data_IF_517541932679
#
_entry.id   IF_517541932679
#
_cell.length_a   1.000
_cell.length_b   1.000
_cell.length_c   1.000
_cell.angle_alpha   90.00
_cell.angle_beta   90.00
_cell.angle_gamma   90.00
#
_symmetry.space_group_name_H-M   'P 1'
#
loop_
_entity.id
_entity.type
_entity.pdbx_description
1 polymer ?
#
# COMPACT_ATOMS: atom_id res chain seq x y z
N UNK A 1 -12.53 28.81 18.85
CA UNK A 1 -14.06 29.06 19.13
C UNK A 1 -14.65 27.66 19.33
N UNK A 2 -15.02 27.38 20.08
CA UNK A 2 -15.81 26.20 20.91
C UNK A 2 -17.49 26.58 20.09
N UNK A 3 -17.91 25.95 18.99
CA UNK A 3 -19.24 25.58 18.30
C UNK A 3 -19.16 24.57 18.22
N UNK A 4 -19.51 23.50 19.03
CA UNK A 4 -20.67 22.37 18.66
C UNK A 4 -21.04 22.82 19.77
N UNK A 5 -22.46 22.72 19.21
CA UNK A 5 -23.72 23.40 19.78
C UNK A 5 -24.41 21.84 20.16
N UNK A 6 -23.79 21.25 20.88
CA UNK A 6 -24.76 20.27 21.96
C UNK A 6 -25.83 21.32 22.80
N UNK A 7 -26.70 21.76 22.19
CA UNK A 7 -27.51 22.35 22.47
C UNK A 7 -28.49 20.96 23.94
N UNK A 8 -28.36 21.71 25.00
CA UNK A 8 -29.34 20.86 26.00
C UNK A 8 -30.53 21.01 25.16
N UNK A 9 -30.88 19.94 24.83
CA UNK A 9 -32.38 19.17 24.15
C UNK A 9 -33.79 19.05 25.55
N UNK A 10 -34.80 19.83 25.28
CA UNK A 10 -35.54 19.86 26.60
C UNK A 10 -35.58 17.86 26.95
N UNK A 11 -36.41 17.93 27.99
CA UNK A 11 -36.97 16.62 28.68
C UNK A 11 -37.98 15.75 27.63
N UNK A 12 -38.62 16.35 26.99
CA UNK A 12 -39.96 16.35 25.89
C UNK A 12 -38.80 15.97 24.91
N UNK A 13 -38.06 16.42 23.59
CA UNK A 13 -37.24 16.44 22.83
C UNK A 13 -36.54 15.24 22.71
N UNK A 14 -36.05 15.24 24.47
CA UNK A 14 -35.14 13.75 24.33
C UNK A 14 -36.07 12.56 24.16
N UNK A 15 -37.18 12.63 24.85
CA UNK A 15 -38.11 11.64 24.87
C UNK A 15 -38.56 11.44 23.45
N UNK A 16 -38.93 12.50 22.72
CA UNK A 16 -39.65 12.16 21.04
C UNK A 16 -38.36 11.76 20.32
N UNK A 17 -37.41 11.86 20.21
CA UNK A 17 -36.05 11.26 19.63
C UNK A 17 -35.86 9.56 20.02
N UNK A 18 -36.19 9.37 21.48
CA UNK A 18 -36.12 7.77 21.81
C UNK A 18 -37.14 7.24 21.27
N UNK A 19 -38.55 8.04 21.30
CA UNK A 19 -39.49 7.24 20.64
C UNK A 19 -39.78 7.08 18.83
N UNK A 20 -39.04 8.12 18.67
CA UNK A 20 -38.81 7.77 16.78
C UNK A 20 -37.19 7.04 16.67
N UNK A 21 -36.52 6.79 17.39
CA UNK A 21 -35.66 6.11 16.84
C UNK A 21 -35.85 4.85 17.37
N UNK A 22 -37.28 4.17 18.19
CA UNK A 22 -38.03 2.88 18.51
C UNK A 22 -38.56 2.45 17.42
N UNK A 23 -39.35 3.65 17.14
CA UNK A 23 -40.60 3.41 15.95
C UNK A 23 -39.49 3.19 14.48
N UNK A 24 -38.69 3.79 14.38
CA UNK A 24 -37.89 3.32 13.24
C UNK A 24 -37.22 1.93 13.45
N UNK A 25 -36.78 1.70 14.44
CA UNK A 25 -36.05 0.18 14.42
C UNK A 25 -37.51 -1.05 14.60
N UNK A 26 -38.43 -0.56 14.75
CA UNK A 26 -39.71 -1.18 14.32
C UNK A 26 -40.45 -1.43 12.86
N UNK A 27 -39.50 -0.44 12.48
CA UNK A 27 -39.98 -0.47 11.03
C UNK A 27 -41.51 0.12 10.70
N UNK A 28 -41.99 1.12 11.30
CA UNK A 28 -43.25 2.00 11.35
C UNK A 28 -43.23 3.47 10.89
N UNK A 29 -41.60 4.28 11.07
CA UNK A 29 -40.77 5.54 10.55
C UNK A 29 -39.77 4.95 9.60
N UNK A 30 -39.66 5.93 8.91
CA UNK A 30 -38.69 5.72 8.01
C UNK A 30 -37.14 6.26 8.34
N UNK A 31 -36.35 5.41 7.61
CA UNK A 31 -34.71 5.61 8.06
C UNK A 31 -34.71 6.65 7.99
N UNK A 32 -33.28 7.16 9.01
CA UNK A 32 -32.35 8.62 9.17
C UNK A 32 -31.53 8.22 7.34
N UNK A 33 -31.36 9.68 6.81
CA UNK A 33 -30.70 9.39 5.40
C UNK A 33 -29.57 10.80 5.84
N UNK A 34 -28.21 10.07 5.53
CA UNK A 34 -27.06 10.61 5.30
C UNK A 34 -26.94 11.60 4.63
N UNK A 35 -26.19 12.60 4.51
CA UNK A 35 -25.31 14.09 3.48
C UNK A 35 -25.83 13.27 1.91
N UNK A 36 -25.11 11.87 1.87
CA UNK A 36 -24.61 11.44 0.02
C UNK A 36 -26.14 10.74 -0.05
N UNK A 37 -27.23 10.38 0.55
CA UNK A 37 -28.45 10.53 0.35
C UNK A 37 -28.96 8.89 0.68
N UNK A 38 -27.71 7.70 1.61
CA UNK A 38 -27.91 6.75 1.70
C UNK A 38 -28.75 6.74 3.23
N UNK A 39 -29.68 5.50 3.26
CA UNK A 39 -30.60 5.28 4.84
C UNK A 39 -29.64 5.02 5.44
N UNK A 40 -29.43 5.23 6.71
CA UNK A 40 -28.76 4.72 7.88
C UNK A 40 -29.46 3.69 8.65
N UNK A 41 -28.73 2.72 8.79
CA UNK A 41 -30.26 1.45 9.18
C UNK A 41 -30.46 1.63 10.72
N UNK A 42 -31.29 1.91 11.51
CA UNK A 42 -31.96 1.74 12.50
C UNK A 42 -31.42 1.04 13.40
N UNK A 43 -30.85 -0.27 13.14
CA UNK A 43 -30.43 -0.99 14.48
C UNK A 43 -28.93 -0.83 14.39
N UNK A 44 -28.00 0.27 14.21
CA UNK A 44 -26.85 0.35 14.18
C UNK A 44 -26.90 0.86 15.13
N UNK A 45 -26.41 0.79 16.61
CA UNK A 45 -26.18 1.53 18.05
C UNK A 45 -26.17 2.73 17.91
N UNK A 46 -26.57 3.74 19.06
CA UNK A 46 -26.42 5.17 18.82
C UNK A 46 -24.45 5.33 18.70
N UNK A 47 -23.55 4.91 19.61
CA UNK A 47 -22.71 4.92 20.00
C UNK A 47 -21.92 4.73 18.38
N UNK A 48 -22.12 3.87 17.20
CA UNK A 48 -21.65 3.76 15.86
C UNK A 48 -22.60 4.58 14.96
N UNK A 49 -23.41 5.47 15.21
CA UNK A 49 -24.08 6.05 14.21
C UNK A 49 -23.75 7.59 14.52
N UNK A 50 -23.60 7.65 15.69
CA UNK A 50 -22.83 9.23 16.19
C UNK A 50 -21.71 9.64 15.85
N UNK A 51 -21.63 10.49 14.75
CA UNK A 51 -20.06 10.97 14.30
C UNK A 51 -19.60 11.73 15.83
N UNK A 52 -18.12 11.41 15.73
CA UNK A 52 -17.60 11.85 17.02
C UNK A 52 -17.67 13.84 16.78
N UNK A 53 -17.16 14.75 17.84
CA UNK A 53 -17.46 16.06 17.85
C UNK A 53 -16.29 16.53 16.90
N UNK A 54 -14.91 15.75 17.03
CA UNK A 54 -13.70 16.33 16.34
C UNK A 54 -14.38 16.30 14.63
N UNK A 55 -14.94 15.58 13.93
CA UNK A 55 -15.43 15.45 12.67
C UNK A 55 -16.34 16.53 12.29
N UNK A 56 -16.58 17.33 13.27
CA UNK A 56 -17.57 18.63 12.39
C UNK A 56 -19.03 18.24 11.75
N UNK A 57 -19.46 16.95 12.16
CA UNK A 57 -20.33 16.64 10.97
C UNK A 57 -21.88 17.18 11.25
N UNK A 58 -22.06 17.85 10.22
CA UNK A 58 -23.23 18.40 10.47
C UNK A 58 -24.72 17.60 10.96
N UNK A 59 -24.51 16.89 10.20
CA UNK A 59 -25.75 15.66 9.74
C UNK A 59 -24.84 14.39 10.08
N UNK A 60 -26.23 13.50 10.36
CA UNK A 60 -25.95 12.08 10.78
C UNK A 60 -25.14 11.31 9.29
N UNK A 61 -23.92 11.16 9.77
CA UNK A 61 -23.04 10.14 9.20
C UNK A 61 -22.78 9.03 9.16
N UNK A 62 -22.49 8.00 8.60
CA UNK A 62 -21.09 6.66 8.38
C UNK A 62 -20.26 6.89 7.73
N UNK A 63 -19.84 8.22 7.28
CA UNK A 63 -18.05 8.46 6.93
C UNK A 63 -17.38 8.33 8.00
N UNK A 64 -17.53 9.00 9.10
CA UNK A 64 -16.61 8.63 10.24
C UNK A 64 -16.12 7.12 10.44
N UNK A 65 -16.92 5.79 10.27
CA UNK A 65 -16.69 4.41 9.95
C UNK A 65 -16.60 3.94 8.79
N UNK A 66 -15.73 4.67 7.75
CA UNK A 66 -15.59 4.49 6.42
C UNK A 66 -13.72 4.43 6.55
N UNK A 67 -13.36 4.04 5.72
CA UNK A 67 -11.93 3.85 5.82
C UNK A 67 -11.77 5.15 5.18
N UNK A 68 -10.57 5.38 5.83
CA UNK A 68 -10.39 7.08 5.61
C UNK A 68 -9.17 6.90 5.11
N UNK A 69 -7.74 6.10 5.70
CA UNK A 69 -7.21 5.36 4.44
C UNK A 69 -6.95 5.17 3.30
N UNK A 70 -6.57 5.77 2.31
CA UNK A 70 -6.85 4.38 0.81
C UNK A 70 -5.68 3.72 1.58
N UNK A 71 -5.29 2.36 0.86
CA UNK A 71 -4.33 1.77 1.02
C UNK A 71 -3.71 2.37 0.44
N UNK A 72 -2.52 2.11 0.65
CA UNK A 72 -1.17 2.59 -0.77
C UNK A 72 -1.12 2.16 -1.66
N UNK A 73 -1.48 2.41 -2.74
CA UNK A 73 -1.08 1.97 -4.34
C UNK A 73 0.00 0.71 -4.47
N UNK A 74 -0.21 -0.76 -3.43
CA UNK A 74 1.23 -1.60 -3.53
C UNK A 74 1.33 -1.75 -4.95
N UNK A 75 2.62 -1.88 -5.66
CA UNK A 75 3.40 -2.56 -6.54
C UNK A 75 3.61 -3.75 -6.86
N UNK A 76 2.25 -3.94 -8.09
CA UNK A 76 2.80 -5.38 -8.37
C UNK A 76 3.81 -6.12 -9.02
N UNK A 77 4.76 -5.02 -9.48
CA UNK A 77 6.41 -4.92 -10.06
C UNK A 77 7.02 -5.72 -9.10
N UNK A 78 8.03 -6.67 -9.52
CA UNK A 78 8.97 -6.93 -8.82
C UNK A 78 10.48 -6.93 -9.34
N UNK A 79 11.49 -6.48 -8.52
CA UNK A 79 12.62 -6.46 -9.14
C UNK A 79 13.36 -6.90 -10.44
N UNK A 80 14.05 -6.33 -11.26
CA UNK A 80 14.24 -7.01 -12.54
C UNK A 80 16.19 -7.13 -12.36
N UNK A 81 15.63 -8.88 -11.38
CA UNK A 81 17.25 -8.85 -11.25
C UNK A 81 18.26 -9.02 -12.33
N UNK A 82 19.45 -8.52 -12.31
CA UNK A 82 19.81 -8.95 -13.33
C UNK A 82 20.52 -7.49 -14.51
N UNK A 83 19.21 -6.81 -14.33
CA UNK A 83 18.87 -5.55 -15.35
C UNK A 83 19.87 -4.73 -14.65
N UNK A 84 20.91 -4.38 -16.08
CA UNK A 84 22.51 -3.40 -16.07
C UNK A 84 21.81 -2.36 -17.03
N UNK A 85 21.89 -1.19 -16.43
CA UNK A 85 21.76 0.47 -17.00
C UNK A 85 23.17 0.66 -17.95
N UNK A 86 24.32 1.21 -17.42
CA UNK A 86 25.35 1.60 -17.90
C UNK A 86 26.77 0.97 -17.88
N UNK A 87 27.56 1.17 -18.57
CA UNK A 87 28.91 0.63 -18.43
C UNK A 87 29.84 1.49 -18.66
N UNK A 88 30.76 2.05 -17.86
CA UNK A 88 31.89 3.12 -18.32
C UNK A 88 32.76 2.28 -18.59
N UNK A 89 33.99 3.26 -19.71
CA UNK A 89 34.82 2.61 -20.32
C UNK A 89 36.33 2.87 -19.13
N UNK A 90 35.98 3.48 -18.03
CA UNK A 90 37.19 4.04 -17.35
C UNK A 90 36.47 4.60 -15.96
N UNK A 91 37.45 3.94 -14.84
CA UNK A 91 36.40 3.77 -13.43
C UNK A 91 36.52 5.53 -13.06
N UNK A 92 35.48 5.49 -12.52
CA UNK A 92 34.64 6.66 -11.76
C UNK A 92 34.55 7.16 -10.68
N UNK A 93 35.05 8.50 -10.39
CA UNK A 93 35.29 8.74 -8.68
C UNK A 93 33.66 8.42 -7.84
N UNK A 94 34.07 7.51 -6.82
CA UNK A 94 32.86 7.12 -6.08
C UNK A 94 32.26 5.51 -6.72
N UNK A 95 33.50 4.92 -7.72
CA UNK A 95 32.50 3.86 -8.03
C UNK A 95 33.43 2.80 -6.95
N UNK A 96 33.04 1.18 -6.97
CA UNK A 96 33.59 0.32 -6.62
C UNK A 96 35.08 0.40 -6.82
N UNK A 97 35.84 -0.04 -5.72
CA UNK A 97 37.21 0.53 -6.24
C UNK A 97 37.99 -0.84 -7.31
N UNK A 98 36.80 -2.72 -6.70
CA UNK A 98 36.81 -3.51 -7.30
C UNK A 98 36.75 -3.52 -8.81
N UNK A 99 35.51 -3.68 -8.79
CA UNK A 99 34.41 -3.98 -10.60
C UNK A 99 34.44 -2.65 -10.84
N UNK A 100 34.37 -1.57 -10.46
CA UNK A 100 34.12 -0.21 -11.12
C UNK A 100 32.65 0.22 -11.30
N UNK A 101 31.69 -0.49 -11.16
CA UNK A 101 30.56 -0.37 -10.70
C UNK A 101 30.29 0.84 -10.10
N UNK A 102 29.00 1.74 -9.77
CA UNK A 102 28.81 2.71 -9.23
C UNK A 102 27.86 2.38 -8.19
N UNK A 103 27.17 1.26 -8.20
CA UNK A 103 25.75 0.91 -7.43
C UNK A 103 26.08 0.09 -5.53
N UNK A 104 27.60 -0.04 -5.97
CA UNK A 104 28.01 -0.90 -4.58
C UNK A 104 29.23 -0.50 -4.11
N UNK A 105 29.87 -0.22 -3.13
CA UNK A 105 31.33 -0.70 -2.57
C UNK A 105 32.27 -1.85 -2.52
N UNK A 106 33.37 -1.48 -2.21
CA UNK A 106 34.23 -2.69 -2.89
C UNK A 106 33.95 -3.77 -1.46
N UNK A 107 33.73 -3.66 -0.41
CA UNK A 107 33.12 -4.39 0.55
C UNK A 107 31.50 -5.36 0.34
N UNK A 108 30.91 -4.79 -0.03
CA UNK A 108 29.75 -5.50 -0.81
C UNK A 108 29.67 -5.86 -2.44
N UNK A 109 31.22 -5.86 -3.45
CA UNK A 109 30.91 -6.45 -4.24
C UNK A 109 30.79 -8.09 -4.59
N UNK A 110 30.13 -8.19 -5.39
CA UNK A 110 29.76 -9.36 -5.88
C UNK A 110 30.58 -10.07 -6.75
N UNK A 111 31.84 -9.24 -7.23
CA UNK A 111 33.00 -9.90 -8.29
C UNK A 111 33.53 -10.24 -7.50
N UNK A 112 34.61 -10.79 -8.24
CA UNK A 112 35.68 -11.53 -7.24
C UNK A 112 36.78 -10.64 -6.63
N UNK A 113 37.44 -10.70 -5.36
CA UNK A 113 38.29 -9.50 -5.18
C UNK A 113 39.76 -9.49 -5.84
N UNK A 114 39.70 -8.27 -6.73
CA UNK A 114 40.91 -8.10 -7.25
C UNK A 114 42.27 -8.20 -6.62
N UNK A 115 43.86 -8.38 -6.87
CA UNK A 115 44.70 -7.77 -6.29
C UNK A 115 45.21 -6.51 -6.98
N UNK A 116 45.19 -5.81 -7.65
CA UNK A 116 44.60 -4.59 -8.34
C UNK A 116 43.03 -4.24 -9.24
N UNK A 117 42.63 -3.49 -8.25
CA UNK A 117 41.27 -3.14 -9.02
C UNK A 117 41.19 -2.26 -9.67
N UNK A 118 39.69 -2.04 -10.78
CA UNK A 118 39.35 -1.08 -11.57
C UNK A 118 40.02 0.08 -11.06
N UNK A 119 40.05 0.53 -9.71
CA UNK A 119 40.69 2.17 -9.92
C UNK A 119 41.80 2.21 -10.52
N UNK A 120 42.98 1.32 -9.53
CA UNK A 120 44.38 1.75 -10.81
C UNK A 120 44.22 1.15 -12.17
N UNK A 121 43.66 0.26 -12.52
CA UNK A 121 43.75 -0.82 -13.65
C UNK A 121 43.12 0.06 -15.09
N UNK A 122 41.77 0.51 -14.83
CA UNK A 122 40.52 1.09 -15.51
C UNK A 122 40.35 -0.02 -16.74
N UNK A 123 40.39 -1.48 -16.19
CA UNK A 123 40.41 -2.65 -16.82
C UNK A 123 38.95 -3.51 -16.32
N UNK A 124 38.43 -4.29 -17.07
CA UNK A 124 37.20 -5.43 -16.89
C UNK A 124 35.92 -4.54 -16.13
N UNK A 125 35.80 -3.13 -16.59
CA UNK A 125 34.85 -2.39 -16.09
C UNK A 125 33.34 -3.11 -15.44
N UNK A 126 32.69 -3.38 -14.35
CA UNK A 126 31.27 -3.50 -14.55
C UNK A 126 30.38 -2.80 -15.07
N UNK A 127 29.02 -2.86 -15.34
CA UNK A 127 28.38 -2.23 -15.65
C UNK A 127 27.45 -2.19 -14.22
N UNK A 128 26.57 -1.10 -14.27
CA UNK A 128 25.84 -0.53 -13.05
C UNK A 128 24.82 -1.12 -12.63
N UNK A 129 24.36 -1.21 -11.86
CA UNK A 129 23.12 -2.90 -11.74
C UNK A 129 21.82 -1.30 -11.89
N UNK A 130 20.51 -1.58 -11.68
CA UNK A 130 19.43 -1.34 -11.17
C UNK A 130 19.06 -1.60 -10.17
N UNK A 131 19.01 -0.01 -9.43
CA UNK A 131 18.26 -0.37 -8.22
C UNK A 131 16.91 0.53 -8.13
N UNK A 132 15.92 -0.37 -7.46
CA UNK A 132 14.85 -0.25 -8.00
C UNK A 132 14.15 -0.51 -5.81
N UNK A 133 13.27 0.57 -5.31
CA UNK A 133 12.63 0.54 -4.42
C UNK A 133 10.78 -0.04 -4.48
N UNK A 134 10.48 -1.04 -3.47
CA UNK A 134 9.39 -1.20 -4.27
C UNK A 134 8.72 -0.71 -2.36
N UNK A 135 7.37 -0.42 -2.17
CA UNK A 135 6.36 -0.71 -1.40
C UNK A 135 5.70 -2.16 -1.32
N UNK A 136 6.01 -3.11 -0.52
CA UNK A 136 4.59 -3.71 -0.82
C UNK A 136 4.09 -4.38 0.05
N UNK A 137 3.06 -4.88 0.59
CA UNK A 137 2.04 -5.32 1.60
C UNK A 137 2.90 -6.90 1.87
N UNK A 138 2.18 -6.80 3.08
CA UNK A 138 2.39 -8.18 3.72
C UNK A 138 2.64 -9.57 3.47
N UNK A 139 1.42 -9.63 2.17
CA UNK A 139 1.42 -10.99 1.51
C UNK A 139 2.58 -10.70 -0.11
N UNK A 140 2.78 -9.96 -0.57
CA UNK A 140 3.54 -9.03 -1.59
C UNK A 140 4.66 -9.53 -1.37
N UNK A 141 5.10 -9.09 0.01
CA UNK A 141 6.56 -9.05 0.22
C UNK A 141 7.03 -10.87 0.25
N UNK A 142 6.15 -11.53 0.73
CA UNK A 142 6.27 -13.09 0.75
C UNK A 142 5.68 -14.10 0.00
N UNK A 143 5.37 -13.51 -1.01
CA UNK A 143 5.02 -14.52 -2.36
C UNK A 143 6.02 -15.37 -3.01
N UNK A 144 6.08 -16.59 -2.84
CA UNK A 144 7.45 -17.60 -3.25
C UNK A 144 7.49 -17.17 -5.22
N UNK A 145 6.16 -16.69 -5.59
CA UNK A 145 6.44 -16.55 -6.70
C UNK A 145 6.43 -15.27 -7.43
N UNK A 146 7.07 -14.69 -6.39
CA UNK A 146 7.55 -13.01 -6.80
C UNK A 146 8.93 -13.08 -8.19
N UNK A 147 8.52 -12.44 -9.42
CA UNK A 147 9.61 -12.72 -10.48
C UNK A 147 9.23 -13.42 -11.24
N UNK A 148 8.56 -14.66 -11.01
CA UNK A 148 8.16 -15.85 -11.64
C UNK A 148 7.76 -15.17 -13.53
N UNK A 149 8.53 -15.47 -14.20
CA UNK A 149 8.66 -15.67 -15.95
C UNK A 149 7.60 -16.71 -16.04
N UNK A 150 6.08 -16.39 -16.52
CA UNK A 150 5.01 -17.29 -16.91
C UNK A 150 5.67 -17.94 -18.06
N UNK A 151 6.60 -17.82 -18.91
CA UNK A 151 7.01 -18.04 -20.24
C UNK A 151 7.68 -19.72 -19.72
N UNK A 152 8.23 -19.43 -18.69
CA UNK A 152 8.92 -20.16 -18.27
C UNK A 152 7.97 -21.51 -17.74
N UNK A 153 6.51 -21.45 -17.50
CA UNK A 153 5.75 -23.10 -17.57
C UNK A 153 5.26 -23.23 -18.51
N UNK A 154 6.05 -23.27 -20.05
CA UNK A 154 6.16 -24.22 -21.35
C UNK A 154 6.71 -25.40 -21.16
N UNK A 155 8.31 -25.07 -19.91
CA UNK A 155 8.55 -26.45 -19.69
C UNK A 155 8.13 -27.64 -19.02
N UNK A 156 6.94 -26.82 -18.51
CA UNK A 156 5.95 -27.88 -17.55
C UNK A 156 4.90 -28.64 -18.70
N UNK A 157 4.80 -27.61 -19.41
CA UNK A 157 3.83 -27.93 -20.69
C UNK A 157 4.17 -29.50 -21.24
N UNK A 158 5.57 -28.72 -21.92
CA UNK A 158 6.70 -30.03 -22.63
C UNK A 158 6.97 -31.33 -22.20
N UNK A 159 7.14 -30.82 -20.67
CA UNK A 159 7.88 -32.34 -20.00
C UNK A 159 6.50 -32.97 -19.87
N UNK A 160 5.28 -33.11 -20.04
CA UNK A 160 3.87 -33.39 -20.03
C UNK A 160 3.72 -34.14 -21.16
N UNK A 161 3.52 -33.46 -22.12
CA UNK A 161 3.37 -33.64 -23.35
C UNK A 161 4.59 -34.71 -24.45
N UNK A 162 5.69 -34.81 -23.89
CA UNK A 162 6.50 -35.76 -23.96
C UNK A 162 6.44 -36.91 -23.61
N UNK A 163 5.55 -37.53 -22.52
CA UNK A 163 5.18 -38.64 -22.09
C UNK A 163 4.33 -39.40 -22.63
N UNK A 164 3.32 -38.44 -23.29
CA UNK A 164 2.43 -39.02 -24.10
C UNK A 164 2.60 -39.22 -25.60
#
# INVERSE_FOLDING_TARGET
>A
MATASMAFKSREDHRKQLELEEARKAGLAPAEVDEDGKEINPHISQYMSSAPWYLNAERPSLKHQRKWKQDPNYTDKWYERGAKIFQADKYRKGACQNCGAMTHDAKSCMERPRKKGAIHTNMYIAPDEKIETFELDYDGKRDRWNGYDTSTYARVVDRYLIKA
#
